data_IF_713735090049
#
_entry.id   IF_713735090049
#
_cell.length_a   1.000
_cell.length_b   1.000
_cell.length_c   1.000
_cell.angle_alpha   90.00
_cell.angle_beta   90.00
_cell.angle_gamma   90.00
#
_symmetry.space_group_name_H-M   'P 1'
#
loop_
_entity.id
_entity.type
_entity.pdbx_description
1 polymer ?
#
# COMPACT_ATOMS: atom_id res chain seq x y z
N UNK A 1 -20.83 -28.12 -1.98
CA UNK A 1 -20.22 -27.32 -2.84
C UNK A 1 -19.33 -25.76 -1.68
N UNK A 2 -18.72 -25.76 -1.62
CA UNK A 2 -18.51 -24.32 -1.03
C UNK A 2 -17.53 -23.06 -1.71
N UNK A 3 -18.70 -22.23 -2.20
CA UNK A 3 -18.26 -21.43 -3.11
C UNK A 3 -17.09 -20.65 -2.61
N UNK A 4 -15.62 -21.31 -2.85
CA UNK A 4 -14.44 -20.89 -2.81
C UNK A 4 -14.12 -19.14 -3.63
N UNK A 5 -15.23 -18.44 -2.66
CA UNK A 5 -14.99 -16.75 -2.83
C UNK A 5 -14.17 -16.30 -2.06
N UNK A 6 -12.85 -16.89 -1.65
CA UNK A 6 -12.34 -16.22 -0.48
C UNK A 6 -12.35 -15.03 -0.37
N UNK A 7 -12.30 -14.60 0.88
CA UNK A 7 -12.63 -12.99 1.28
C UNK A 7 -11.76 -12.31 0.42
N UNK A 8 -12.31 -11.51 -0.21
CA UNK A 8 -11.02 -10.53 -1.02
C UNK A 8 -11.00 -9.18 -0.27
N UNK A 9 -9.86 -8.82 -0.39
CA UNK A 9 -9.15 -7.47 0.74
C UNK A 9 -10.26 -6.71 0.36
N UNK A 10 -10.31 -6.12 1.44
CA UNK A 10 -11.46 -5.01 1.41
C UNK A 10 -11.11 -3.94 0.93
N UNK A 11 -10.02 -3.45 1.12
CA UNK A 11 -9.51 -2.36 0.16
C UNK A 11 -9.63 -2.66 -1.45
N UNK A 12 -9.46 -3.97 -1.68
CA UNK A 12 -9.76 -4.03 -3.51
C UNK A 12 -11.40 -4.47 -3.83
N UNK A 13 -11.98 -4.75 -2.81
CA UNK A 13 -13.44 -4.35 -3.10
C UNK A 13 -14.13 -2.86 -2.84
N UNK A 14 -13.33 -2.28 -2.01
CA UNK A 14 -14.02 -0.60 -1.90
C UNK A 14 -13.12 -0.09 -3.20
N UNK A 15 -11.84 -0.53 -3.62
CA UNK A 15 -11.38 0.38 -4.94
C UNK A 15 -12.57 -0.32 -6.62
N UNK A 16 -12.94 -1.39 -6.51
CA UNK A 16 -13.72 -2.27 -7.34
C UNK A 16 -15.09 -1.36 -7.56
N UNK A 17 -15.66 -1.02 -6.18
CA UNK A 17 -16.88 -0.30 -5.88
C UNK A 17 -16.50 1.36 -6.50
N UNK A 18 -15.80 1.58 -5.88
CA UNK A 18 -15.25 3.21 -6.22
C UNK A 18 -15.23 3.61 -8.12
N UNK A 19 -14.87 2.56 -9.04
CA UNK A 19 -14.02 2.45 -9.86
C UNK A 19 -15.52 2.13 -11.05
N UNK A 20 -16.18 1.44 -10.70
CA UNK A 20 -17.55 1.22 -11.01
C UNK A 20 -18.36 2.60 -11.10
N UNK A 21 -18.08 3.61 -10.63
CA UNK A 21 -18.89 4.86 -10.09
C UNK A 21 -17.95 5.82 -10.84
N UNK A 22 -16.56 5.68 -10.72
CA UNK A 22 -15.25 7.08 -11.07
C UNK A 22 -14.43 6.08 -11.66
N UNK A 23 -14.27 5.71 -13.23
CA UNK A 23 -13.36 4.87 -13.85
C UNK A 23 -11.82 5.23 -13.68
N UNK A 24 -11.89 6.64 -13.67
CA UNK A 24 -11.05 7.72 -14.29
C UNK A 24 -10.08 8.03 -12.75
N UNK A 25 -10.31 8.04 -11.92
CA UNK A 25 -10.66 8.61 -10.71
C UNK A 25 -8.87 7.66 -10.05
N UNK A 26 -8.21 8.21 -9.57
CA UNK A 26 -6.77 7.64 -9.12
C UNK A 26 -7.09 7.08 -8.02
N UNK A 27 -6.67 6.09 -7.51
CA UNK A 27 -6.55 4.95 -6.33
C UNK A 27 -5.03 4.19 -5.68
N UNK A 28 -5.63 4.99 -4.13
CA UNK A 28 -4.63 4.40 -3.48
C UNK A 28 -4.85 3.12 -2.63
N UNK A 29 -5.80 2.02 -3.06
CA UNK A 29 -5.96 0.77 -2.64
C UNK A 29 -5.28 -0.15 -2.93
N UNK A 30 -4.71 -0.32 -4.08
CA UNK A 30 -3.86 -1.05 -5.29
C UNK A 30 -2.82 -0.97 -4.43
N UNK A 31 -1.82 0.46 -4.43
CA UNK A 31 -0.76 1.03 -4.19
C UNK A 31 -0.54 0.14 -2.60
N UNK A 32 -1.54 0.43 -1.31
CA UNK A 32 -1.23 -0.51 0.08
C UNK A 32 -1.24 -1.50 -0.15
N UNK A 33 -2.43 -2.30 -1.26
CA UNK A 33 -1.87 -3.93 -1.10
C UNK A 33 -0.45 -3.95 -1.55
N UNK A 34 -0.07 -3.87 -2.76
CA UNK A 34 0.96 -4.12 -3.40
C UNK A 34 2.16 -3.67 -2.78
N UNK A 35 2.24 -2.81 -2.18
CA UNK A 35 3.11 -2.57 -1.46
C UNK A 35 3.71 -3.72 0.05
N UNK A 36 1.98 -3.19 0.95
CA UNK A 36 2.07 -4.51 2.03
C UNK A 36 2.06 -5.92 1.46
N UNK A 37 1.96 -6.31 0.54
CA UNK A 37 2.35 -7.04 -0.24
C UNK A 37 3.62 -7.80 -0.44
N UNK A 38 4.45 -6.77 -1.11
CA UNK A 38 5.92 -6.45 -1.35
C UNK A 38 6.71 -6.90 0.30
N UNK A 39 6.70 -6.06 0.94
CA UNK A 39 6.98 -6.04 2.68
C UNK A 39 6.71 -7.58 2.79
N UNK A 40 5.70 -7.78 2.79
CA UNK A 40 6.01 -9.28 3.47
C UNK A 40 6.64 -10.18 2.64
N UNK A 41 6.59 -10.82 1.39
CA UNK A 41 7.42 -11.35 0.49
C UNK A 41 8.94 -10.95 0.37
N UNK A 42 9.39 -9.92 0.58
CA UNK A 42 10.57 -9.53 0.58
C UNK A 42 11.27 -9.49 1.63
N UNK A 43 10.77 -9.51 2.97
CA UNK A 43 11.19 -9.94 4.43
C UNK A 43 10.85 -11.02 5.09
N UNK A 44 10.04 -11.79 4.13
CA UNK A 44 9.74 -13.42 4.71
C UNK A 44 8.84 -12.89 5.87
N UNK A 45 7.83 -11.81 5.90
CA UNK A 45 7.11 -11.83 7.04
C UNK A 45 6.07 -12.23 6.93
N UNK A 46 5.24 -13.16 7.71
CA UNK A 46 3.95 -13.89 8.01
C UNK A 46 2.79 -12.23 7.90
N UNK A 47 3.21 -11.33 8.28
CA UNK A 47 2.15 -9.91 8.25
C UNK A 47 2.61 -8.76 8.76
N UNK A 48 2.07 -8.04 7.92
CA UNK A 48 2.38 -6.50 8.49
C UNK A 48 0.92 -5.57 8.07
N UNK A 49 0.87 -4.48 8.86
CA UNK A 49 0.48 -3.59 8.81
C UNK A 49 0.82 -2.46 8.46
N UNK A 50 0.55 -2.10 6.95
CA UNK A 50 1.02 -0.27 6.21
C UNK A 50 -0.18 0.72 6.58
N UNK A 51 0.19 1.55 7.52
CA UNK A 51 -0.59 2.67 7.67
C UNK A 51 -0.58 3.76 7.23
N UNK A 52 -1.52 4.35 6.01
CA UNK A 52 -1.20 5.72 5.50
C UNK A 52 -1.96 6.77 6.04
N UNK A 53 -1.23 7.81 6.33
CA UNK A 53 -1.81 9.10 6.91
C UNK A 53 -1.83 9.92 5.95
N UNK A 54 -3.16 10.68 5.77
CA UNK A 54 -3.12 11.88 4.64
C UNK A 54 -3.66 13.15 5.60
N UNK A 55 -3.14 14.35 4.79
CA UNK A 55 -3.88 14.95 5.66
C UNK A 55 -5.26 15.20 4.48
N UNK A 56 -6.09 16.30 4.98
CA UNK A 56 -7.54 16.47 3.82
C UNK A 56 -7.54 17.42 3.15
N UNK A 57 -6.37 18.34 2.67
CA UNK A 57 -6.44 19.17 1.48
C UNK A 57 -5.65 18.01 0.11
N UNK A 58 -4.94 16.56 0.93
CA UNK A 58 -4.04 16.02 0.06
C UNK A 58 -4.92 15.40 -1.41
N UNK A 59 -4.48 15.51 -2.87
CA UNK A 59 -5.01 14.79 -3.76
C UNK A 59 -3.96 13.80 -4.42
N UNK A 60 -4.96 13.17 -4.87
CA UNK A 60 -4.20 11.70 -5.80
C UNK A 60 -2.75 11.32 -4.67
N UNK A 61 -1.63 11.24 -5.38
CA UNK A 61 -0.89 10.51 -5.00
C UNK A 61 -0.01 11.68 -3.76
N UNK A 62 -0.42 11.71 -2.68
CA UNK A 62 0.07 12.88 -1.55
C UNK A 62 -0.15 12.19 -0.59
N UNK A 63 0.52 11.85 0.33
CA UNK A 63 0.57 11.55 2.05
C UNK A 63 0.88 12.32 2.52
N UNK A 64 0.88 12.65 4.23
CA UNK A 64 1.30 12.56 5.19
C UNK A 64 2.46 11.99 5.81
N UNK A 65 2.15 10.82 5.52
CA UNK A 65 3.66 10.01 6.33
C UNK A 65 2.49 8.26 6.06
N UNK A 66 3.70 7.71 6.34
CA UNK A 66 3.60 6.15 6.34
C UNK A 66 4.36 5.47 7.19
N UNK A 67 3.64 4.45 8.58
CA UNK A 67 4.18 3.56 9.37
C UNK A 67 3.67 1.93 9.28
N UNK A 68 4.90 1.58 8.82
CA UNK A 68 4.83 -0.46 9.25
C UNK A 68 5.11 -0.54 10.36
N UNK A 69 3.57 -1.45 11.11
CA UNK A 69 3.70 -2.14 12.40
C UNK A 69 3.58 -3.72 12.43
N UNK A 70 4.76 -4.56 12.45
CA UNK A 70 4.70 -6.11 12.56
C UNK A 70 4.59 -6.37 14.27
N UNK A 71 3.78 -7.14 14.43
CA UNK A 71 3.77 -8.37 15.76
C UNK A 71 5.27 -8.86 16.03
N UNK A 72 5.42 -8.30 17.27
CA UNK A 72 6.02 -7.46 18.25
C UNK A 72 6.67 -6.40 17.93
N UNK A 73 7.46 -5.65 16.80
CA UNK A 73 8.42 -5.08 16.64
C UNK A 73 7.66 -3.87 15.80
N UNK A 74 8.00 -2.46 15.77
CA UNK A 74 7.81 -1.33 14.89
C UNK A 74 9.60 -1.52 14.30
N UNK A 75 9.64 -1.92 13.11
CA UNK A 75 11.51 -1.94 12.34
C UNK A 75 11.20 -0.77 11.48
N UNK A 76 12.07 0.46 12.28
CA UNK A 76 11.88 1.29 11.42
C UNK A 76 12.30 1.40 9.99
N UNK A 77 13.51 0.22 9.73
CA UNK A 77 13.53 -0.48 8.22
C UNK A 77 12.80 -0.61 7.58
N UNK A 78 11.52 -1.13 7.93
CA UNK A 78 10.14 -1.17 7.46
C UNK A 78 8.94 -0.49 6.81
N UNK A 79 9.30 0.83 7.92
CA UNK A 79 9.07 2.03 7.41
C UNK A 79 9.59 2.67 6.51
N UNK A 80 10.67 2.92 6.42
CA UNK A 80 11.46 3.24 5.44
C UNK A 80 11.39 2.69 4.35
N UNK A 81 11.59 1.32 3.94
CA UNK A 81 11.29 0.36 2.93
C UNK A 81 9.85 0.80 1.99
N UNK A 82 8.81 0.91 3.22
CA UNK A 82 7.36 1.35 2.73
C UNK A 82 7.56 2.89 2.02
N UNK A 83 7.99 3.73 2.56
CA UNK A 83 8.48 4.81 2.30
C UNK A 83 8.72 5.69 0.93
N UNK A 84 10.43 4.42 0.83
CA UNK A 84 10.89 4.61 -0.57
C UNK A 84 10.16 3.57 -1.71
N UNK A 85 9.37 2.33 -1.21
CA UNK A 85 8.05 1.91 -1.89
C UNK A 85 7.06 3.10 -2.29
N UNK A 86 6.70 4.10 -1.70
CA UNK A 86 5.81 4.68 -2.28
C UNK A 86 6.01 5.77 -2.89
N UNK A 87 7.81 6.33 -2.67
CA UNK A 87 8.48 7.24 -3.73
C UNK A 87 8.39 7.08 -5.04
N UNK A 88 8.77 5.59 -4.90
CA UNK A 88 9.05 5.42 -6.34
C UNK A 88 7.48 5.05 -7.44
N UNK A 89 6.56 4.92 -6.38
CA UNK A 89 5.46 4.60 -7.28
C UNK A 89 5.02 6.01 -7.64
N UNK A 90 5.92 7.24 -7.41
CA UNK A 90 5.62 8.80 -7.59
C UNK A 90 4.55 9.65 -6.40
N UNK A 91 4.48 9.33 -5.74
CA UNK A 91 3.74 9.43 -4.41
C UNK A 91 4.78 10.94 -3.81
N UNK A 92 4.38 11.90 -3.20
CA UNK A 92 5.16 12.68 -2.23
C UNK A 92 4.26 13.11 -1.27
N UNK A 93 5.51 12.56 -0.29
CA UNK A 93 5.34 12.19 1.24
C UNK A 93 5.69 13.48 1.95
N UNK A 94 4.56 14.31 2.54
CA UNK A 94 4.93 15.95 3.21
C UNK A 94 4.09 16.02 4.53
N UNK A 95 4.52 16.12 5.38
CA UNK A 95 4.00 16.25 6.55
C UNK A 95 3.58 17.71 6.74
N UNK A 96 2.69 18.55 6.16
CA UNK A 96 2.20 19.70 6.28
C UNK A 96 2.03 20.42 7.55
N UNK A 97 1.97 19.37 8.74
CA UNK A 97 1.52 19.85 10.07
C UNK A 97 0.12 20.11 10.47
N UNK A 98 -0.75 19.57 9.40
CA UNK A 98 -2.27 19.96 9.00
C UNK A 98 -2.67 18.75 9.42
N UNK A 99 -3.89 18.79 10.42
CA UNK A 99 -4.82 17.55 10.40
C UNK A 99 -4.52 16.21 9.55
N UNK A 100 -4.21 15.20 9.94
CA UNK A 100 -4.07 14.41 9.40
C UNK A 100 -5.26 13.17 9.78
N UNK A 101 -5.27 12.06 8.72
CA UNK A 101 -6.40 10.71 8.72
C UNK A 101 -5.61 9.97 8.33
N UNK A 102 -5.86 8.71 9.19
CA UNK A 102 -5.63 7.47 9.11
C UNK A 102 -6.39 7.03 7.53
N UNK A 103 -5.51 6.88 6.49
CA UNK A 103 -6.91 6.70 5.86
C UNK A 103 -7.48 5.21 5.29
N UNK A 104 -5.76 4.18 4.86
CA UNK A 104 -7.03 2.66 5.19
C UNK A 104 -5.59 1.77 5.26
N UNK A 105 -5.92 0.07 5.39
CA UNK A 105 -4.79 -0.33 5.29
C UNK A 105 -5.24 -1.49 4.89
N UNK A 106 -4.17 -2.75 4.25
CA UNK A 106 -4.66 -3.91 3.99
C UNK A 106 -4.98 -4.75 4.84
N UNK A 107 -6.03 -5.64 4.51
CA UNK A 107 -6.39 -6.74 5.35
C UNK A 107 -5.47 -8.57 5.67
N UNK A 108 -4.65 -8.35 4.04
CA UNK A 108 -3.87 -9.67 3.83
C UNK A 108 -4.78 -10.44 3.43
N UNK A 109 -5.88 -10.71 2.74
CA UNK A 109 -6.80 -11.53 1.57
C UNK A 109 -6.47 -11.13 0.66
N UNK A 110 -4.74 -11.96 -0.16
CA UNK A 110 -4.86 -11.82 -1.70
C UNK A 110 -4.05 -13.36 -1.50
N UNK A 111 -4.38 -13.67 -3.12
CA UNK A 111 -3.68 -14.94 -3.78
C UNK A 111 -2.32 -14.58 -4.10
N UNK A 112 -1.64 -15.49 -3.65
CA UNK A 112 -0.19 -15.74 -4.15
C UNK A 112 0.16 -14.81 -5.49
N UNK A 113 -0.60 -15.19 -6.38
CA UNK A 113 -0.43 -14.75 -7.60
C UNK A 113 -0.62 -13.04 -7.85
N UNK A 114 -1.04 -12.53 -6.82
CA UNK A 114 -1.41 -10.72 -6.48
C UNK A 114 -0.16 -10.51 -6.30
N UNK A 115 0.52 -11.88 -4.91
CA UNK A 115 1.52 -10.98 -4.22
C UNK A 115 2.58 -11.12 -5.02
N UNK A 116 2.98 -12.18 -5.84
CA UNK A 116 4.12 -12.04 -6.70
C UNK A 116 3.83 -11.20 -7.89
N UNK A 117 2.50 -10.53 -8.23
CA UNK A 117 2.58 -8.91 -9.45
C UNK A 117 2.92 -7.62 -8.69
N UNK A 118 2.39 -7.78 -7.22
CA UNK A 118 2.92 -6.62 -6.44
C UNK A 118 4.41 -6.71 -6.28
N UNK A 119 5.28 -7.81 -5.68
CA UNK A 119 6.56 -7.98 -5.79
C UNK A 119 7.18 -7.41 -6.67
N UNK A 120 6.84 -7.72 -8.24
CA UNK A 120 7.63 -7.43 -9.28
C UNK A 120 7.56 -5.91 -9.82
N UNK A 121 6.06 -5.55 -9.55
CA UNK A 121 5.58 -4.08 -9.46
C UNK A 121 6.98 -3.41 -8.78
N UNK A 122 6.67 -3.56 -7.27
CA UNK A 122 7.25 -2.45 -6.17
C UNK A 122 8.99 -2.08 -6.68
N UNK A 123 9.85 -3.66 -7.18
CA UNK A 123 10.65 -4.11 -7.44
C UNK A 123 11.25 -3.26 -8.50
N UNK A 124 10.22 -3.34 -9.81
CA UNK A 124 10.11 -2.30 -11.07
C UNK A 124 10.73 -0.91 -10.45
N UNK A 125 9.60 -0.41 -9.95
CA UNK A 125 9.61 0.63 -9.10
C UNK A 125 10.68 1.35 -9.20
N UNK A 126 11.21 0.55 -7.62
CA UNK A 126 12.74 0.74 -7.22
C UNK A 126 13.78 0.78 -7.95
N UNK A 127 13.64 -0.13 -8.54
CA UNK A 127 14.87 -0.38 -9.44
C UNK A 127 14.74 1.11 -10.75
N UNK A 128 13.96 1.34 -11.62
CA UNK A 128 13.73 2.70 -12.02
C UNK A 128 14.00 3.95 -11.47
N UNK A 129 13.43 4.05 -10.03
CA UNK A 129 13.60 5.09 -9.82
C UNK A 129 15.12 5.30 -8.70
N UNK A 130 15.90 4.36 -8.50
CA UNK A 130 17.27 4.62 -7.95
C UNK A 130 18.38 4.65 -9.03
N UNK A 131 17.58 4.61 -10.23
CA UNK A 131 18.69 4.97 -11.26
C UNK A 131 18.94 5.75 -11.64
N UNK A 132 20.27 6.31 -12.16
CA UNK A 132 20.66 7.95 -11.93
C UNK A 132 20.09 8.44 -13.76
#
# INVERSE_FOLDING_TARGET
MPTDAGARCALQVARKRRLSVYPDRFGMEQDICDVTMWLVEKYGLSRVHVFVDRHYIHVGREMAGVTVMTSPRNPARLTEAAHEAFVALGYTIEDTRADIYGHQHCDGHHSRHEAIRAYARIESALLCWRSP
#
